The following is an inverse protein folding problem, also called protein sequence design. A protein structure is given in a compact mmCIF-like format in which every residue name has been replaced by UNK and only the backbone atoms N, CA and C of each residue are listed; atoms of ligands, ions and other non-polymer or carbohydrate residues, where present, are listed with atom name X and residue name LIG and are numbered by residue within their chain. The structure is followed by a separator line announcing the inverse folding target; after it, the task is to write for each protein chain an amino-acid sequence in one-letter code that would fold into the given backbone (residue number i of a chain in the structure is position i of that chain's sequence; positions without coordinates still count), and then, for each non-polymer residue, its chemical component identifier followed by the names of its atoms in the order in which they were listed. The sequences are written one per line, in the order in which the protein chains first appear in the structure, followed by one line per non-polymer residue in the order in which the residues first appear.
data_IF_904273108960
#
_entry.id   IF_904273108960
#
_cell.length_a   1.000
_cell.length_b   1.000
_cell.length_c   1.000
_cell.angle_alpha   90.00
_cell.angle_beta   90.00
_cell.angle_gamma   90.00
#
_symmetry.space_group_name_H-M   'P 1'
#
loop_
_entity.id
_entity.type
_entity.pdbx_description
1 polymer ?
#
# COMPACT_ATOMS: atom_id res chain seq x y z
N UNK A 1 10.70 33.96 44.18
CA UNK A 1 10.21 34.54 43.00
C UNK A 1 10.92 33.84 41.55
N UNK A 2 10.81 33.10 41.01
CA UNK A 2 11.23 32.64 39.42
C UNK A 2 11.36 31.74 39.35
N UNK A 3 10.81 30.61 37.57
CA UNK A 3 10.81 29.23 37.19
C UNK A 3 11.93 28.85 37.17
N UNK A 4 11.98 27.30 37.04
CA UNK A 4 11.69 26.72 35.85
C UNK A 4 11.31 25.02 36.16
N UNK A 5 11.20 24.35 35.09
CA UNK A 5 10.87 22.94 35.36
C UNK A 5 9.76 22.59 34.79
N UNK A 6 9.03 23.01 34.04
CA UNK A 6 8.33 21.88 32.97
C UNK A 6 8.68 20.89 32.42
N UNK A 7 9.06 19.79 32.94
CA UNK A 7 9.19 18.52 32.24
C UNK A 7 8.45 17.51 32.75
N UNK A 8 8.11 16.98 31.28
CA UNK A 8 7.55 15.25 31.23
C UNK A 8 6.45 14.66 31.95
N UNK A 9 5.28 14.81 31.50
CA UNK A 9 4.74 13.53 31.63
C UNK A 9 3.48 13.27 30.10
N UNK A 10 3.97 13.99 28.99
CA UNK A 10 3.66 13.68 27.73
C UNK A 10 4.27 12.52 27.55
N UNK A 11 3.50 11.34 27.91
CA UNK A 11 3.18 10.17 27.23
C UNK A 11 2.32 10.77 26.32
N UNK A 12 3.05 10.48 24.80
CA UNK A 12 2.88 10.71 23.68
C UNK A 12 1.31 10.08 23.73
N UNK A 13 0.17 10.22 23.44
CA UNK A 13 -1.23 9.53 23.36
C UNK A 13 -0.80 8.82 21.69
N UNK A 14 -0.05 7.06 21.81
CA UNK A 14 -0.52 6.62 20.35
C UNK A 14 -1.65 6.59 20.23
N UNK A 15 -1.82 7.16 19.65
CA UNK A 15 -3.25 6.92 18.70
C UNK A 15 -3.67 6.03 18.20
N UNK A 16 -4.31 5.49 19.11
CA UNK A 16 -5.13 4.17 18.51
C UNK A 16 -6.25 3.95 17.32
N UNK A 17 -4.92 4.57 16.45
CA UNK A 17 -5.64 3.96 14.91
C UNK A 17 -5.83 2.74 15.15
N UNK A 18 -8.00 2.61 15.26
CA UNK A 18 -8.48 1.65 14.42
C UNK A 18 -8.40 1.13 13.32
N UNK A 19 -7.28 0.32 12.81
CA UNK A 19 -7.07 0.15 11.27
C UNK A 19 -8.53 -0.54 11.09
N UNK A 20 -9.19 -0.20 10.53
CA UNK A 20 -10.09 -0.84 9.80
C UNK A 20 -10.45 -1.19 8.62
N UNK A 21 -8.91 -1.33 7.75
CA UNK A 21 -9.04 -1.41 6.43
C UNK A 21 -7.70 -2.08 6.18
N UNK A 22 -7.54 -3.47 5.40
CA UNK A 22 -6.19 -3.80 5.00
C UNK A 22 -5.98 -4.42 3.37
N UNK A 23 -4.71 -4.87 3.18
CA UNK A 23 -4.16 -4.90 2.17
C UNK A 23 -3.73 -6.54 2.21
N UNK A 24 -4.51 -7.29 1.49
CA UNK A 24 -3.72 -8.97 1.50
C UNK A 24 -3.62 -9.07 -0.38
N UNK A 25 -2.67 -10.07 -0.17
CA UNK A 25 -1.94 -10.96 -2.11
C UNK A 25 -1.46 -9.99 -2.03
N UNK A 26 -1.06 -9.14 -1.79
CA UNK A 26 0.40 -8.10 -2.57
C UNK A 26 1.65 -8.16 -2.17
N UNK A 27 2.56 -7.90 -3.15
CA UNK A 27 4.32 -7.70 -2.77
C UNK A 27 4.53 -6.98 -1.24
N UNK A 28 4.34 -6.28 -1.05
CA UNK A 28 4.07 -4.88 -0.19
C UNK A 28 2.70 -4.76 1.06
N UNK A 29 3.05 -4.14 2.05
CA UNK A 29 2.23 -3.64 2.97
C UNK A 29 1.22 -2.25 2.00
N UNK A 30 1.47 -1.90 1.29
CA UNK A 30 1.02 -0.80 0.31
C UNK A 30 0.76 -1.62 -1.11
N UNK A 31 0.51 -2.80 -1.33
CA UNK A 31 -0.31 -3.31 -2.01
C UNK A 31 -1.01 -4.57 -2.16
N UNK A 32 -2.31 -4.43 -2.53
CA UNK A 32 -3.11 -5.46 -2.05
C UNK A 32 -4.49 -5.94 -1.98
N UNK A 33 -5.17 -6.64 -2.15
CA UNK A 33 -6.69 -6.86 -2.26
C UNK A 33 -7.30 -5.89 -0.87
N UNK A 34 -7.99 -5.35 -1.33
CA UNK A 34 -8.77 -4.54 -0.14
C UNK A 34 -9.80 -5.23 0.68
N UNK A 35 -9.39 -5.16 2.11
CA UNK A 35 -10.14 -6.26 3.41
C UNK A 35 -10.93 -5.00 4.29
N UNK A 36 -12.28 -4.72 4.65
CA UNK A 36 -12.62 -4.02 5.65
C UNK A 36 -13.29 -4.84 7.12
N UNK A 37 -12.50 -4.35 7.83
CA UNK A 37 -13.15 -4.79 8.93
C UNK A 37 -14.48 -4.63 9.55
N UNK A 38 -15.97 -4.94 9.82
CA UNK A 38 -17.11 -4.87 9.85
C UNK A 38 -17.29 -5.98 10.75
N UNK A 39 -18.06 -5.12 11.89
CA UNK A 39 -18.58 -6.31 12.98
C UNK A 39 -17.93 -7.48 13.58
N UNK A 40 -16.40 -7.17 13.41
CA UNK A 40 -15.70 -8.16 14.13
C UNK A 40 -15.21 -9.27 13.24
N UNK A 41 -15.47 -8.94 11.62
CA UNK A 41 -14.89 -9.64 10.59
C UNK A 41 -14.89 -8.83 9.50
N UNK A 42 -13.17 -9.50 8.56
CA UNK A 42 -13.05 -8.88 7.59
C UNK A 42 -13.79 -9.40 6.50
N UNK A 43 -14.06 -8.46 5.87
CA UNK A 43 -14.68 -8.64 4.35
C UNK A 43 -14.38 -8.05 3.38
N UNK A 44 -14.46 -7.88 1.64
CA UNK A 44 -13.90 -7.68 0.70
C UNK A 44 -14.31 -6.63 -0.07
N UNK A 45 -13.94 -5.45 -0.50
CA UNK A 45 -14.97 -4.53 -1.63
C UNK A 45 -14.78 -5.15 -2.82
N UNK A 46 -16.21 -4.87 -3.55
CA UNK A 46 -16.66 -5.50 -4.80
C UNK A 46 -16.91 -3.78 -5.25
N UNK A 47 -16.39 -3.55 -6.81
CA UNK A 47 -17.57 -2.36 -7.48
C UNK A 47 -17.02 -2.66 -8.70
N UNK A 48 -18.28 -2.57 -10.06
CA UNK A 48 -18.14 -1.48 -11.00
C UNK A 48 -18.13 -0.65 -10.51
N UNK A 49 -17.37 0.75 -11.11
CA UNK A 49 -16.88 1.86 -10.34
C UNK A 49 -15.29 2.26 -9.38
N UNK A 50 -15.03 0.66 -8.90
CA UNK A 50 -13.40 0.76 -8.18
C UNK A 50 -13.00 1.91 -8.95
N UNK A 51 -12.09 3.35 -7.97
CA UNK A 51 -11.27 4.10 -8.97
C UNK A 51 -10.22 4.35 -8.03
N UNK A 52 -9.67 5.54 -9.00
CA UNK A 52 -8.12 6.30 -8.19
C UNK A 52 -8.80 6.48 -7.15
N UNK A 53 -9.89 7.27 -6.91
CA UNK A 53 -10.34 8.36 -5.91
C UNK A 53 -10.80 7.43 -4.60
N UNK A 54 -11.23 6.65 -5.25
CA UNK A 54 -11.62 5.26 -3.60
C UNK A 54 -10.23 4.89 -3.06
N UNK A 55 -9.25 4.33 -4.24
CA UNK A 55 -7.85 4.13 -3.70
C UNK A 55 -7.09 5.02 -2.64
N UNK A 56 -7.21 6.61 -3.57
CA UNK A 56 -5.94 7.24 -2.49
C UNK A 56 -6.59 7.32 -0.97
N UNK A 57 -8.19 7.01 -0.94
CA UNK A 57 -8.72 6.81 0.63
C UNK A 57 -7.89 5.82 1.21
N UNK A 58 -7.98 4.83 0.81
CA UNK A 58 -7.20 3.29 0.87
C UNK A 58 -5.98 3.70 1.33
N UNK A 59 -4.99 4.23 0.48
CA UNK A 59 -3.42 4.67 0.55
C UNK A 59 -3.14 5.83 1.85
N UNK A 60 -4.11 6.91 2.36
CA UNK A 60 -4.09 7.59 3.14
C UNK A 60 -4.29 7.08 4.22
N UNK A 61 -5.61 6.46 4.65
CA UNK A 61 -5.96 5.57 5.73
C UNK A 61 -4.88 4.66 6.39
N UNK A 62 -3.98 4.28 5.03
CA UNK A 62 -3.03 3.03 5.84
C UNK A 62 -1.26 3.89 5.38
N UNK A 63 -1.24 5.43 5.61
CA UNK A 63 -0.37 5.80 4.77
C UNK A 63 0.88 5.03 4.40
N UNK A 64 0.75 5.14 3.34
CA UNK A 64 0.71 4.44 2.38
C UNK A 64 1.46 5.49 0.85
N UNK A 65 0.89 6.92 1.02
CA UNK A 65 1.24 7.88 0.04
C UNK A 65 -0.14 7.83 -0.78
N UNK A 66 0.28 8.19 -1.55
CA UNK A 66 -0.52 8.68 -3.00
C UNK A 66 -0.64 7.24 -3.72
N UNK A 67 -2.57 6.70 -4.18
CA UNK A 67 -2.82 5.79 -5.03
C UNK A 67 -2.01 6.00 -6.67
N UNK A 68 -1.27 4.62 -7.01
CA UNK A 68 -0.85 4.40 -8.41
C UNK A 68 -1.47 4.02 -9.08
N UNK A 69 -2.09 2.66 -8.30
CA UNK A 69 -3.78 1.97 -9.63
C UNK A 69 -5.06 1.35 -8.53
N UNK A 70 -5.65 1.14 -9.31
CA UNK A 70 -7.12 1.01 -8.81
C UNK A 70 -7.31 -0.50 -9.22
N UNK A 71 -6.92 -1.49 -8.77
CA UNK A 71 -7.34 -3.24 -9.53
C UNK A 71 -8.51 -3.77 -9.07
N UNK A 72 -9.45 -4.60 -10.10
CA UNK A 72 -10.26 -5.31 -10.47
C UNK A 72 -10.06 -6.56 -10.32
N UNK A 73 -11.08 -7.62 -10.38
CA UNK A 73 -10.67 -8.79 -10.94
C UNK A 73 -10.42 -9.87 -10.23
N UNK A 74 -10.25 -9.45 -8.73
CA UNK A 74 -9.21 -9.97 -7.98
C UNK A 74 -8.57 -10.74 -8.33
N UNK A 75 -7.08 -9.12 -8.75
CA UNK A 75 -5.84 -8.98 -9.57
C UNK A 75 -5.02 -9.60 -8.32
N UNK A 76 -5.79 -9.81 -6.91
CA UNK A 76 -4.45 -10.11 -5.14
C UNK A 76 -5.00 -11.16 -5.40
N UNK A 77 -5.42 -11.91 -5.79
CA UNK A 77 -6.77 -13.45 -5.57
C UNK A 77 -7.92 -13.29 -5.13
N UNK A 78 -8.62 -13.66 -5.12
CA UNK A 78 -9.94 -14.07 -4.58
C UNK A 78 -10.21 -13.92 -2.59
N UNK A 79 -10.72 -13.08 -2.20
CA UNK A 79 -11.22 -13.82 -0.56
C UNK A 79 -12.13 -14.81 -0.81
N UNK A 80 -12.57 -15.07 0.76
CA UNK A 80 -13.48 -16.01 0.85
C UNK A 80 -14.05 -16.37 2.06
N UNK A 81 -14.36 -14.62 2.92
CA UNK A 81 -15.55 -14.08 3.76
C UNK A 81 -16.61 -13.22 2.89
N UNK A 82 -17.15 -12.28 3.53
CA UNK A 82 -17.78 -11.68 3.25
C UNK A 82 -17.72 -10.56 2.46
N UNK A 83 -18.39 -10.29 1.53
CA UNK A 83 -18.47 -8.66 0.43
C UNK A 83 -19.22 -7.58 1.52
N UNK A 84 -18.03 -6.85 1.85
CA UNK A 84 -18.62 -5.83 2.97
C UNK A 84 -19.37 -4.49 2.03
N UNK A 85 -18.64 -3.77 1.33
CA UNK A 85 -18.61 -2.99 0.15
C UNK A 85 -18.82 -3.48 -0.99
N UNK A 86 -20.31 -2.37 -1.55
CA UNK A 86 -20.19 -2.77 -3.08
C UNK A 86 -20.72 -1.67 -3.54
N UNK A 87 -20.23 -0.90 -4.80
CA UNK A 87 -20.35 0.34 -5.31
C UNK A 87 -19.77 1.59 -4.41
N UNK A 88 -18.40 1.69 -3.87
CA UNK A 88 -17.98 2.68 -3.41
C UNK A 88 -18.06 3.74 -4.28
N UNK A 89 -18.21 4.49 -3.67
CA UNK A 89 -18.35 6.39 -4.44
C UNK A 89 -17.61 7.44 -2.91
N UNK A 90 -16.25 7.64 -2.82
CA UNK A 90 -15.71 8.20 -2.44
C UNK A 90 -15.76 9.49 -3.12
N UNK A 91 -15.29 10.28 -2.09
CA UNK A 91 -15.26 11.94 -2.87
C UNK A 91 -13.69 11.91 -2.57
N UNK A 92 -12.96 11.24 -1.83
CA UNK A 92 -11.81 11.73 -1.74
C UNK A 92 -11.05 11.86 -1.02
N UNK A 93 -11.95 12.68 -0.22
CA UNK A 93 -11.78 13.57 1.13
C UNK A 93 -12.01 12.68 2.87
N UNK A 94 -12.42 11.63 2.85
CA UNK A 94 -12.97 10.54 3.64
C UNK A 94 -11.66 10.17 4.32
N UNK A 95 -11.60 9.89 5.79
CA UNK A 95 -10.26 9.88 6.20
C UNK A 95 -10.66 8.14 6.52
N UNK A 96 -11.22 7.32 6.54
CA UNK A 96 -11.38 6.11 6.22
C UNK A 96 -12.02 5.48 4.98
N UNK A 97 -12.52 4.11 4.15
CA UNK A 97 -13.12 3.96 3.34
C UNK A 97 -14.43 3.74 3.98
N UNK A 98 -14.73 3.42 4.96
CA UNK A 98 -16.07 3.09 5.60
C UNK A 98 -16.96 4.20 5.84
N UNK A 99 -16.33 5.50 5.29
CA UNK A 99 -17.26 6.76 5.21
C UNK A 99 -17.46 7.54 3.82
N UNK A 100 -17.25 6.46 3.15
CA UNK A 100 -17.33 6.61 1.33
C UNK A 100 -18.80 6.16 1.35
N UNK A 101 -19.46 6.62 0.47
CA UNK A 101 -20.47 6.44 -0.12
C UNK A 101 -20.92 4.62 -1.02
N UNK A 102 -21.59 4.40 -0.59
CA UNK A 102 -21.93 2.60 -0.82
C UNK A 102 -23.57 2.07 -0.88
N UNK A 103 -23.27 0.76 -1.41
CA UNK A 103 -25.12 0.39 -1.00
C UNK A 103 -25.27 -0.39 0.36
N UNK A 104 -24.69 0.43 1.02
CA UNK A 104 -24.67 -0.71 2.80
C UNK A 104 -24.07 -1.92 2.53
N UNK A 105 -23.86 -2.06 3.82
CA UNK A 105 -23.61 -3.54 4.13
C UNK A 105 -23.59 -4.49 4.28
N UNK A 106 -22.90 -5.53 3.38
CA UNK A 106 -23.19 -6.71 3.01
C UNK A 106 -24.26 -6.96 1.78
N UNK A 107 -24.55 -5.46 1.80
CA UNK A 107 -25.20 -5.68 -0.24
C UNK A 107 -24.17 -5.57 -1.15
N UNK A 108 -24.13 -6.42 -1.80
CA UNK A 108 -23.49 -6.81 -2.74
C UNK A 108 -24.21 -7.69 -4.27
N UNK A 109 -24.14 -7.73 -5.27
CA UNK A 109 -24.31 -8.79 -6.43
C UNK A 109 -22.96 -9.47 -6.92
N UNK A 110 -21.89 -9.37 -6.26
CA UNK A 110 -21.05 -9.53 -6.91
C UNK A 110 -20.33 -11.01 -6.22
N UNK A 111 -19.01 -12.06 -6.99
CA UNK A 111 -18.73 -12.57 -6.10
C UNK A 111 -17.43 -12.02 -6.03
N UNK A 112 -16.52 -13.26 -5.42
CA UNK A 112 -14.60 -12.91 -5.33
C UNK A 112 -14.03 -12.40 -6.84
N UNK A 113 -14.35 -13.24 -7.82
CA UNK A 113 -13.63 -12.88 -8.54
C UNK A 113 -13.71 -11.04 -8.95
N UNK A 114 -14.55 -10.73 -8.36
CA UNK A 114 -14.27 -9.20 -8.60
C UNK A 114 -13.88 -8.03 -7.73
N UNK A 115 -13.01 -8.73 -6.95
CA UNK A 115 -12.70 -8.06 -5.45
C UNK A 115 -11.81 -7.48 -5.87
N UNK A 116 -11.70 -5.89 -5.38
CA UNK A 116 -10.93 -4.94 -5.48
C UNK A 116 -9.87 -4.82 -4.86
N UNK A 117 -8.82 -4.20 -5.18
CA UNK A 117 -7.51 -3.82 -4.82
C UNK A 117 -6.91 -2.53 -4.75
N UNK A 118 -5.56 -2.15 -4.29
CA UNK A 118 -4.78 -0.95 -4.73
C UNK A 118 -3.71 -1.11 -5.30
N UNK A 119 -2.79 -0.28 -5.47
CA UNK A 119 -1.04 -0.09 -5.37
C UNK A 119 -1.47 1.25 -4.88
N UNK A 120 -0.97 1.22 -3.79
CA UNK A 120 -0.36 2.48 -3.36
C UNK A 120 0.96 3.32 -4.07
N UNK A 121 1.51 4.42 -4.70
CA UNK A 121 3.24 4.58 -4.14
C UNK A 121 4.08 4.07 -3.17
N UNK A 122 3.36 3.81 -2.18
CA UNK A 122 4.31 2.89 -1.25
C UNK A 122 4.88 4.50 -0.43
N UNK A 123 5.47 4.77 1.14
CA UNK A 123 6.65 5.62 0.96
C UNK A 123 7.97 4.50 0.29
N UNK A 124 7.93 4.09 -0.38
CA UNK A 124 8.36 3.21 -1.14
C UNK A 124 10.34 3.45 -1.09
N UNK A 125 10.63 4.71 -0.49
CA UNK A 125 12.10 4.34 -0.47
C UNK A 125 12.37 5.04 1.40
N UNK A 126 11.29 5.01 2.39
CA UNK A 126 11.52 5.22 3.30
C UNK A 126 11.97 3.92 4.65
N UNK A 127 11.18 2.63 4.10
CA UNK A 127 11.08 1.27 3.92
C UNK A 127 12.05 0.15 3.45
N UNK A 128 12.24 0.28 2.25
CA UNK A 128 12.90 -1.18 2.12
C UNK A 128 14.48 -1.18 2.49
N UNK A 129 14.77 -1.98 3.06
CA UNK A 129 16.07 -1.92 3.31
C UNK A 129 17.19 -2.52 2.26
N UNK A 130 16.44 -3.52 1.33
CA UNK A 130 17.54 -3.51 -0.07
C UNK A 130 16.50 -4.22 -1.01
N UNK A 131 16.90 -3.65 -2.50
CA UNK A 131 16.23 -4.10 -2.92
C UNK A 131 17.11 -4.80 -4.35
N UNK A 132 17.02 -5.90 -5.07
CA UNK A 132 17.32 -6.64 -5.90
C UNK A 132 16.72 -6.93 -7.13
N UNK A 133 17.51 -7.46 -8.43
CA UNK A 133 16.71 -7.48 -9.91
C UNK A 133 16.84 -8.87 -10.18
N UNK A 134 16.18 -9.31 -10.83
CA UNK A 134 16.65 -10.99 -11.54
C UNK A 134 16.11 -12.27 -10.95
N UNK A 135 16.51 -12.78 -11.33
CA UNK A 135 15.98 -14.52 -10.84
C UNK A 135 17.08 -15.42 -10.34
N UNK A 136 18.40 -15.44 -10.89
CA UNK A 136 19.43 -16.03 -10.94
C UNK A 136 20.26 -15.60 -11.36
N UNK A 137 21.65 -14.96 -10.85
CA UNK A 137 20.91 -14.64 -9.36
C UNK A 137 20.95 -13.36 -9.29
N UNK A 138 19.84 -12.84 -8.40
CA UNK A 138 19.27 -11.46 -8.06
C UNK A 138 20.42 -10.77 -7.81
N UNK A 139 20.30 -9.47 -8.35
CA UNK A 139 21.58 -8.43 -8.05
C UNK A 139 21.15 -7.40 -7.66
N UNK A 140 21.60 -7.09 -6.34
CA UNK A 140 21.44 -6.10 -5.34
C UNK A 140 22.00 -4.64 -6.36
N UNK A 141 20.48 -4.05 -6.11
CA UNK A 141 20.52 -2.62 -6.73
C UNK A 141 20.68 -1.30 -5.72
N UNK A 142 19.86 -1.76 -5.15
CA UNK A 142 19.72 -0.65 -4.01
C UNK A 142 20.01 -1.23 -1.96
N UNK A 143 20.54 -0.12 -1.35
CA UNK A 143 20.34 -0.82 0.50
C UNK A 143 20.18 0.45 0.71
N UNK A 144 19.83 0.75 1.96
CA UNK A 144 18.92 1.83 2.35
C UNK A 144 20.23 2.10 3.69
N UNK A 145 20.74 3.65 3.88
CA UNK A 145 21.78 3.60 4.91
C UNK A 145 21.71 3.65 5.92
N UNK A 146 20.33 3.26 6.75
CA UNK A 146 20.36 3.20 8.18
C UNK A 146 18.90 2.30 8.08
N UNK A 147 18.43 1.29 7.51
CA UNK A 147 17.94 -0.10 7.90
C UNK A 147 18.46 -1.10 7.31
N UNK A 148 19.06 -2.13 8.36
CA UNK A 148 19.51 -3.40 7.66
C UNK A 148 18.85 -4.71 6.64
N UNK A 149 19.81 -5.25 5.77
CA UNK A 149 18.72 -6.16 4.62
C UNK A 149 18.49 -7.17 5.83
N UNK A 150 17.31 -7.11 6.14
CA UNK A 150 16.76 -8.34 6.60
C UNK A 150 15.68 -8.78 6.17
N UNK A 151 14.86 -8.07 5.34
CA UNK A 151 13.75 -8.81 3.99
C UNK A 151 14.14 -7.98 2.85
N UNK A 152 14.75 -8.19 2.02
CA UNK A 152 15.04 -8.16 0.61
C UNK A 152 13.90 -8.33 -0.38
N UNK A 153 13.68 -7.42 -1.01
CA UNK A 153 12.83 -6.84 -2.50
C UNK A 153 13.35 -8.08 -3.95
N UNK A 154 13.29 -8.67 -4.20
CA UNK A 154 13.53 -9.03 -5.20
C UNK A 154 12.62 -8.43 -6.74
N UNK A 155 12.71 -8.56 -7.41
CA UNK A 155 11.76 -8.17 -8.81
C UNK A 155 12.17 -9.02 -9.71
N UNK A 156 11.52 -9.75 -10.60
CA UNK A 156 12.06 -10.71 -11.54
C UNK A 156 12.88 -9.52 -12.98
N UNK A 157 12.34 -8.05 -12.98
CA UNK A 157 13.29 -7.22 -14.11
C UNK A 157 12.93 -5.89 -13.86
N UNK A 158 14.10 -5.24 -14.52
CA UNK A 158 13.86 -3.87 -14.00
C UNK A 158 12.59 -2.87 -14.84
N UNK A 159 11.81 -3.66 -15.66
CA UNK A 159 10.22 -3.37 -16.15
C UNK A 159 9.38 -3.07 -14.86
N UNK A 160 9.37 -4.07 -14.30
CA UNK A 160 8.66 -4.21 -12.95
C UNK A 160 8.65 -3.29 -12.09
N UNK A 161 9.92 -2.72 -11.72
CA UNK A 161 10.46 -1.84 -10.88
C UNK A 161 10.02 -0.31 -11.78
N UNK A 162 9.79 0.07 -12.91
CA UNK A 162 8.63 0.89 -13.56
C UNK A 162 7.62 0.66 -13.52
N UNK A 163 6.81 -0.23 -13.42
CA UNK A 163 5.81 -0.40 -13.40
C UNK A 163 4.99 -0.44 -12.34
N UNK A 164 5.53 -0.49 -11.29
CA UNK A 164 5.09 -0.37 -10.60
C UNK A 164 5.67 1.23 -9.23
N UNK A 165 6.21 2.03 -10.11
CA UNK A 165 6.44 3.46 -9.81
C UNK A 165 7.51 4.21 -10.75
N UNK A 166 6.56 5.65 -10.78
CA UNK A 166 6.99 6.54 -11.52
C UNK A 166 8.49 7.00 -10.83
N UNK A 167 8.72 6.07 -10.12
CA UNK A 167 10.02 6.29 -9.13
C UNK A 167 11.24 5.89 -9.63
N UNK A 168 11.10 5.29 -10.72
CA UNK A 168 12.74 5.18 -11.45
C UNK A 168 13.59 6.93 -11.88
N UNK A 169 12.66 7.59 -11.95
CA UNK A 169 13.01 9.02 -11.82
C UNK A 169 13.70 9.39 -10.12
N UNK A 170 12.81 9.10 -9.29
CA UNK A 170 13.38 9.57 -8.23
C UNK A 170 14.81 8.51 -7.83
N UNK A 171 14.68 7.50 -8.06
CA UNK A 171 16.06 6.67 -7.79
C UNK A 171 17.01 7.20 -8.39
N UNK A 172 16.66 7.62 -9.77
CA UNK A 172 17.73 8.10 -10.61
C UNK A 172 18.17 9.63 -10.18
N UNK A 173 17.06 10.79 -9.67
CA UNK A 173 17.16 12.00 -9.57
C UNK A 173 17.67 11.73 -8.11
N UNK A 174 17.74 11.03 -6.96
CA UNK A 174 18.51 10.70 -5.65
C UNK A 174 20.07 10.50 -5.92
N UNK A 175 20.16 9.73 -7.06
CA UNK A 175 21.59 9.28 -7.23
C UNK A 175 21.95 8.04 -6.56
N UNK A 176 20.70 7.31 -5.69
CA UNK A 176 20.77 6.11 -5.21
C UNK A 176 21.16 4.56 -5.98
N UNK A 177 21.18 4.98 -7.01
CA UNK A 177 21.49 4.03 -8.02
C UNK A 177 22.87 3.72 -8.44
N UNK A 178 23.72 2.84 -8.13
CA UNK A 178 24.53 2.53 -8.57
C UNK A 178 24.16 2.19 -10.31
N UNK A 179 25.04 2.52 -11.31
CA UNK A 179 25.10 2.43 -12.63
C UNK A 179 25.37 0.58 -12.48
N UNK A 180 24.69 -0.04 -13.55
CA UNK A 180 24.92 -1.48 -13.23
C UNK A 180 26.54 -1.34 -13.90
N UNK A 181 27.67 -1.95 -13.16
CA UNK A 181 28.62 -2.18 -13.52
C UNK A 181 28.75 -3.43 -15.20
N UNK A 182 29.21 -2.72 -16.15
CA UNK A 182 29.45 -2.93 -17.25
C UNK A 182 29.60 -4.46 -17.52
N UNK A 183 28.64 -5.43 -18.58
CA UNK A 183 29.39 -6.65 -18.78
C UNK A 183 29.87 -6.02 -20.02
N UNK A 184 31.47 -5.68 -19.44
CA UNK A 184 32.22 -5.34 -20.53
C UNK A 184 32.54 -7.39 -20.97
N UNK A 185 32.40 -7.41 -22.64
CA UNK A 185 33.07 -8.58 -23.32
C UNK A 185 32.58 -8.00 -24.53
#
# INVERSE_FOLDING_TARGET
LSHPFIFLSFVTAQHLVHVNVRLVGGHSRCAGRVEVLHRGQWGTVCGDFWDLVDAAVVCRELDCGEAVDALGAAHFGSGSGPIWMSYVMCTGSESTLKNCGSLGWGKSRCDHSKDNGVICSGKLLQTLPCVYIGNNPPTLIFVHPKIKCTHPYVFPNLNDLTLNISGLLLLQASGLLKTPVGLGG
#
